data_IF_115050017540
#
_entry.id   IF_115050017540
#
_cell.length_a   1.000
_cell.length_b   1.000
_cell.length_c   1.000
_cell.angle_alpha   90.00
_cell.angle_beta   90.00
_cell.angle_gamma   90.00
#
_symmetry.space_group_name_H-M   'P 1'
#
loop_
_entity.id
_entity.type
_entity.pdbx_description
1 polymer ?
#
# COMPACT_ATOMS: atom_id res chain seq x y z
N UNK A 1 -35.99 -62.00 -2.41
CA UNK A 1 -35.36 -62.21 -3.41
C UNK A 1 -35.16 -60.84 -4.51
N UNK A 2 -33.92 -60.22 -4.02
CA UNK A 2 -33.06 -60.31 -4.23
C UNK A 2 -33.08 -59.20 -5.62
N UNK A 3 -32.62 -58.02 -5.61
CA UNK A 3 -31.54 -56.66 -6.03
C UNK A 3 -30.57 -57.33 -7.55
N UNK A 4 -30.23 -56.11 -7.95
CA UNK A 4 -29.23 -55.46 -9.07
C UNK A 4 -29.76 -53.81 -9.16
N UNK A 5 -29.16 -52.80 -8.86
CA UNK A 5 -27.93 -52.00 -9.64
C UNK A 5 -28.28 -51.99 -11.40
N UNK A 6 -28.37 -51.00 -11.48
CA UNK A 6 -27.31 -50.04 -12.09
C UNK A 6 -27.77 -48.20 -12.20
N UNK A 7 -28.09 -47.43 -10.67
CA UNK A 7 -27.90 -46.40 -10.95
C UNK A 7 -26.48 -45.97 -11.01
N UNK A 8 -26.18 -44.92 -11.49
CA UNK A 8 -25.50 -43.69 -11.91
C UNK A 8 -24.10 -44.32 -12.24
N UNK A 9 -24.05 -44.26 -14.09
CA UNK A 9 -22.88 -43.56 -14.42
C UNK A 9 -22.70 -41.99 -14.31
N UNK A 10 -21.74 -41.75 -14.26
CA UNK A 10 -21.56 -40.23 -13.95
C UNK A 10 -20.88 -39.89 -12.89
N UNK A 11 -19.73 -40.50 -11.92
CA UNK A 11 -18.87 -39.96 -11.31
C UNK A 11 -18.19 -38.61 -11.82
N UNK A 12 -18.63 -37.58 -10.41
CA UNK A 12 -18.74 -36.70 -10.48
C UNK A 12 -17.32 -35.34 -10.80
N UNK A 13 -18.02 -34.52 -12.04
CA UNK A 13 -17.15 -33.37 -12.53
C UNK A 13 -16.75 -32.35 -11.91
N UNK A 14 -16.69 -32.45 -10.22
CA UNK A 14 -16.74 -31.46 -9.57
C UNK A 14 -15.69 -31.62 -8.20
N UNK A 15 -14.16 -32.10 -8.91
CA UNK A 15 -12.96 -32.32 -7.75
C UNK A 15 -12.38 -31.10 -8.39
N UNK A 16 -13.09 -30.47 -9.53
CA UNK A 16 -11.93 -28.82 -9.81
C UNK A 16 -12.50 -27.22 -9.14
N UNK A 17 -13.48 -27.92 -7.99
CA UNK A 17 -13.91 -26.71 -7.36
C UNK A 17 -13.13 -26.92 -5.30
N UNK A 18 -12.36 -27.51 -5.55
CA UNK A 18 -11.10 -27.45 -4.33
C UNK A 18 -9.81 -27.02 -4.99
N UNK A 19 -9.35 -25.73 -5.29
CA UNK A 19 -8.29 -25.46 -5.03
C UNK A 19 -8.53 -24.22 -4.19
N UNK A 20 -8.08 -24.18 -2.63
CA UNK A 20 -8.46 -23.40 -2.35
C UNK A 20 -7.68 -22.41 -3.03
N UNK A 21 -7.99 -21.75 -3.65
CA UNK A 21 -7.14 -20.43 -4.34
C UNK A 21 -6.40 -19.74 -3.85
N UNK A 22 -5.47 -19.77 -3.24
CA UNK A 22 -3.98 -19.86 -2.73
C UNK A 22 -4.31 -18.53 -2.13
N UNK A 23 -4.49 -18.19 -0.77
CA UNK A 23 -4.30 -16.87 0.06
C UNK A 23 -2.73 -16.72 -0.07
N UNK A 24 -2.55 -15.89 -1.10
CA UNK A 24 -0.87 -15.27 -1.28
C UNK A 24 -1.35 -13.92 -1.09
N UNK A 25 -1.26 -13.93 0.48
CA UNK A 25 -1.30 -12.30 0.76
C UNK A 25 0.15 -12.14 0.57
N UNK A 26 0.88 -11.54 -1.20
CA UNK A 26 1.54 -11.24 -1.64
C UNK A 26 1.65 -9.76 -1.33
N UNK A 27 2.54 -9.19 -0.41
CA UNK A 27 2.18 -8.00 -0.19
C UNK A 27 2.29 -7.04 -1.33
N UNK A 28 1.27 -6.88 -2.29
CA UNK A 28 0.98 -6.64 -4.12
C UNK A 28 0.90 -5.25 -3.38
N UNK A 29 1.34 -3.98 -4.52
CA UNK A 29 1.15 -2.80 -4.52
C UNK A 29 -0.13 -2.77 -4.96
N UNK A 30 -1.14 -3.42 -4.60
CA UNK A 30 -2.91 -3.16 -5.06
C UNK A 30 -2.41 -3.19 -6.28
N UNK A 31 -1.72 -3.73 -7.39
CA UNK A 31 -1.98 -3.91 -8.42
C UNK A 31 -1.65 -2.49 -9.11
N UNK A 32 -1.01 -2.05 -8.81
CA UNK A 32 0.13 -0.65 -9.14
C UNK A 32 1.38 -1.37 -9.46
N UNK A 33 1.39 -0.51 -10.77
CA UNK A 33 2.88 -0.86 -11.34
C UNK A 33 3.44 0.11 -10.88
N UNK A 34 4.60 0.11 -10.32
CA UNK A 34 6.05 1.27 -10.00
C UNK A 34 7.16 0.53 -10.96
N UNK A 35 7.47 1.96 -11.76
CA UNK A 35 8.71 0.95 -12.83
C UNK A 35 9.92 1.24 -11.78
N UNK A 36 10.81 0.49 -11.79
CA UNK A 36 12.08 0.06 -11.18
C UNK A 36 12.94 2.06 -11.17
N UNK A 37 12.85 2.71 -12.61
CA UNK A 37 13.15 3.97 -12.59
C UNK A 37 12.29 5.16 -11.72
N UNK A 38 10.96 4.67 -11.34
CA UNK A 38 10.93 5.74 -10.54
C UNK A 38 10.36 4.97 -9.13
N UNK A 39 11.01 4.39 -8.66
CA UNK A 39 11.18 3.44 -7.41
C UNK A 39 12.68 4.24 -7.28
N UNK A 40 13.98 4.64 -7.98
CA UNK A 40 15.25 4.88 -8.09
C UNK A 40 15.19 6.38 -7.71
N UNK A 41 15.07 7.09 -6.19
CA UNK A 41 15.10 7.84 -5.99
C UNK A 41 16.70 7.20 -5.31
N UNK A 42 17.97 8.04 -6.14
CA UNK A 42 19.37 7.97 -5.70
C UNK A 42 19.44 8.23 -4.32
N UNK A 43 18.55 9.27 -3.86
CA UNK A 43 18.99 9.41 -2.21
C UNK A 43 18.86 8.31 -1.59
N UNK A 44 19.88 7.77 -0.91
CA UNK A 44 20.90 7.40 0.37
C UNK A 44 19.63 6.61 1.24
N UNK A 45 19.87 5.44 1.66
CA UNK A 45 18.83 5.01 2.72
C UNK A 45 18.30 6.53 3.92
N UNK A 46 16.88 5.94 3.92
CA UNK A 46 16.40 6.98 4.25
C UNK A 46 16.62 7.32 5.72
N UNK A 47 17.03 8.78 6.24
CA UNK A 47 18.00 8.72 7.65
C UNK A 47 16.89 9.76 8.67
N UNK A 48 15.14 9.54 8.27
CA UNK A 48 14.25 10.12 9.27
C UNK A 48 13.94 8.49 10.24
N UNK A 49 13.30 9.54 11.33
CA UNK A 49 13.53 8.34 12.93
C UNK A 49 12.14 7.96 12.35
N UNK A 50 11.64 6.62 12.84
CA UNK A 50 10.24 6.03 12.96
C UNK A 50 10.09 5.68 14.45
N UNK A 51 9.00 6.59 14.63
CA UNK A 51 8.26 5.81 15.83
C UNK A 51 7.02 5.34 15.79
N UNK A 52 6.91 4.24 16.85
CA UNK A 52 5.47 3.63 16.91
C UNK A 52 4.20 4.60 17.62
N UNK A 53 3.32 3.94 18.21
CA UNK A 53 2.34 4.54 18.53
C UNK A 53 2.33 4.54 20.30
N UNK A 54 3.96 4.25 21.06
CA UNK A 54 4.64 4.24 22.27
C UNK A 54 4.58 5.86 22.40
N UNK A 55 4.89 6.41 21.31
CA UNK A 55 5.15 8.10 21.15
C UNK A 55 4.22 8.72 22.05
N UNK A 56 4.51 9.37 22.99
CA UNK A 56 2.88 10.56 23.59
C UNK A 56 3.09 11.49 23.40
N UNK A 57 2.23 12.80 23.29
CA UNK A 57 1.79 13.83 23.01
C UNK A 57 2.98 14.57 23.57
N UNK A 58 3.30 14.44 24.96
CA UNK A 58 4.31 15.55 25.31
C UNK A 58 5.64 15.45 24.43
N UNK A 59 6.26 13.95 24.61
CA UNK A 59 7.52 13.95 23.83
C UNK A 59 7.42 13.86 22.35
N UNK A 60 6.39 13.98 21.80
CA UNK A 60 6.32 14.32 20.54
C UNK A 60 6.66 15.74 20.55
N UNK A 61 5.79 16.78 20.89
CA UNK A 61 5.85 17.69 21.10
C UNK A 61 7.34 18.66 21.53
N UNK A 62 7.96 18.08 22.47
CA UNK A 62 9.55 18.12 22.87
C UNK A 62 10.60 18.23 21.71
N UNK A 63 10.42 16.85 21.40
CA UNK A 63 11.07 15.67 20.56
C UNK A 63 11.54 16.21 19.34
N UNK A 64 10.05 16.51 18.55
CA UNK A 64 10.10 16.47 17.16
C UNK A 64 9.01 17.68 16.68
N UNK A 65 7.96 18.32 17.16
CA UNK A 65 6.95 19.02 16.48
C UNK A 65 7.63 20.20 15.83
N UNK A 66 9.09 20.72 16.22
CA UNK A 66 9.36 22.30 15.65
C UNK A 66 10.85 21.78 15.28
N UNK A 67 11.62 20.49 15.50
CA UNK A 67 12.71 19.79 15.78
C UNK A 67 13.34 19.44 14.72
N UNK A 68 12.68 18.51 14.45
CA UNK A 68 12.65 17.31 12.93
C UNK A 68 11.98 16.67 12.53
N UNK A 69 11.81 15.85 11.64
CA UNK A 69 10.55 15.26 10.74
C UNK A 69 10.83 13.91 11.59
N UNK A 70 9.51 13.00 11.75
CA UNK A 70 9.53 11.63 12.39
C UNK A 70 8.37 10.88 11.23
N UNK A 71 8.38 9.80 11.07
CA UNK A 71 7.39 9.11 10.50
C UNK A 71 6.89 7.89 11.79
N UNK A 72 5.11 8.27 11.85
CA UNK A 72 4.32 7.61 13.04
C UNK A 72 4.14 6.51 12.18
N UNK A 73 4.18 5.02 12.99
CA UNK A 73 3.88 4.14 12.78
C UNK A 73 3.17 3.18 13.54
N UNK A 74 2.12 2.81 13.01
CA UNK A 74 1.14 1.52 14.06
C UNK A 74 -0.17 2.31 14.67
N UNK A 75 -0.06 3.59 14.00
CA UNK A 75 -1.27 4.70 15.02
C UNK A 75 -2.48 3.83 14.38
N UNK A 76 -2.77 3.46 13.24
CA UNK A 76 -4.03 3.06 12.76
C UNK A 76 -4.04 1.92 12.24
N UNK A 77 -4.79 0.79 12.04
CA UNK A 77 -5.28 -0.09 11.09
C UNK A 77 -5.66 0.44 10.11
N UNK A 78 -4.96 0.45 8.80
CA UNK A 78 -5.16 1.28 6.94
C UNK A 78 -5.85 -0.23 6.34
N UNK A 79 -5.83 -0.88 6.68
CA UNK A 79 -6.25 -2.36 6.12
C UNK A 79 -7.29 -2.32 5.01
N UNK A 80 -8.41 -1.48 5.56
CA UNK A 80 -9.51 -1.55 4.98
C UNK A 80 -9.30 0.13 3.64
N UNK A 81 -8.43 0.98 3.77
CA UNK A 81 -7.99 1.98 3.22
C UNK A 81 -7.54 1.22 1.93
N UNK A 82 -6.49 0.44 2.09
CA UNK A 82 -5.36 -0.21 1.27
C UNK A 82 -5.61 -1.30 0.11
N UNK A 83 -7.32 -1.93 0.93
CA UNK A 83 -8.47 -2.81 0.21
C UNK A 83 -8.75 -1.55 -0.91
N UNK A 84 -9.80 -0.94 -0.66
CA UNK A 84 -10.29 0.52 -0.72
C UNK A 84 -9.22 0.64 -1.84
N UNK A 85 -8.04 0.56 -2.05
CA UNK A 85 -7.30 1.70 -2.74
C UNK A 85 -6.21 0.81 -3.41
N UNK A 86 -7.33 -0.43 -4.00
CA UNK A 86 -6.42 -1.30 -5.17
C UNK A 86 -6.92 -0.55 -6.22
N UNK A 87 -6.07 -0.45 -7.61
CA UNK A 87 -5.96 -0.47 -8.78
C UNK A 87 -7.42 -0.78 -9.22
N UNK A 88 -8.11 -2.07 -9.37
CA UNK A 88 -9.19 -2.64 -9.78
C UNK A 88 -10.28 -1.88 -8.89
N UNK A 89 -10.37 -2.03 -7.37
CA UNK A 89 -11.66 -0.70 -6.53
C UNK A 89 -11.69 0.53 -7.21
N UNK A 90 -10.29 1.34 -7.50
CA UNK A 90 -10.31 2.32 -7.49
C UNK A 90 -10.73 2.98 -9.27
N UNK A 91 -10.59 1.77 -10.06
CA UNK A 91 -11.00 2.07 -11.47
C UNK A 91 -12.77 1.82 -11.71
N UNK A 92 -12.70 0.45 -10.74
CA UNK A 92 -14.20 0.33 -10.57
C UNK A 92 -15.53 1.42 -10.13
N UNK A 93 -14.64 2.23 -9.11
CA UNK A 93 -15.69 3.00 -8.39
C UNK A 93 -15.37 4.46 -9.23
N UNK A 94 -14.38 4.65 -9.39
CA UNK A 94 -14.08 6.25 -9.92
C UNK A 94 -13.48 6.22 -11.25
N UNK A 95 -13.47 5.51 -12.46
CA UNK A 95 -12.74 5.10 -13.94
C UNK A 95 -13.45 6.37 -14.27
N UNK A 96 -14.50 6.54 -14.37
CA UNK A 96 -15.65 7.30 -14.94
C UNK A 96 -15.18 8.84 -14.86
N UNK A 97 -14.85 9.23 -13.37
CA UNK A 97 -14.61 10.63 -12.76
C UNK A 97 -13.79 11.32 -13.43
N UNK A 98 -13.74 12.55 -13.35
CA UNK A 98 -13.16 13.54 -14.10
C UNK A 98 -12.26 14.02 -12.44
N UNK A 99 -10.84 13.56 -12.66
CA UNK A 99 -10.03 13.71 -11.30
C UNK A 99 -9.32 15.22 -11.58
N UNK A 100 -9.07 16.33 -11.32
CA UNK A 100 -7.82 17.42 -11.89
C UNK A 100 -6.58 16.84 -11.47
N UNK A 101 -5.45 16.91 -12.35
CA UNK A 101 -4.36 15.97 -12.42
C UNK A 101 -3.33 17.38 -12.49
N UNK A 102 -2.67 18.20 -11.81
CA UNK A 102 -1.79 19.01 -11.80
C UNK A 102 -0.16 18.38 -12.65
N UNK A 103 -0.07 18.60 -13.48
CA UNK A 103 1.26 18.22 -14.42
C UNK A 103 2.10 19.16 -13.65
N UNK A 104 2.88 19.17 -13.19
CA UNK A 104 4.50 19.80 -12.74
C UNK A 104 5.59 19.39 -13.65
N UNK A 105 5.68 20.36 -14.60
CA UNK A 105 7.06 20.51 -15.55
C UNK A 105 8.39 20.55 -14.47
N UNK A 106 9.03 19.59 -14.71
CA UNK A 106 10.71 19.01 -14.23
C UNK A 106 10.76 19.05 -12.85
N UNK A 107 10.96 18.15 -11.95
CA UNK A 107 11.74 17.32 -10.35
C UNK A 107 11.29 18.80 -10.02
N UNK A 108 10.80 18.44 -8.69
CA UNK A 108 11.02 19.24 -7.53
C UNK A 108 11.94 19.96 -7.11
N UNK A 109 11.96 21.27 -7.17
CA UNK A 109 12.81 22.21 -6.77
C UNK A 109 13.92 21.50 -6.00
N UNK A 110 15.06 22.09 -6.34
CA UNK A 110 16.29 21.54 -4.98
C UNK A 110 15.69 22.99 -3.77
N UNK A 111 15.25 22.55 -2.65
CA UNK A 111 14.68 23.48 -1.83
C UNK A 111 15.94 24.63 -1.44
N UNK A 112 15.56 25.54 -2.28
CA UNK A 112 16.10 26.82 -1.47
C UNK A 112 15.99 27.38 -0.54
N UNK A 113 17.18 27.95 -0.06
CA UNK A 113 17.32 28.11 1.49
C UNK A 113 16.59 29.18 2.20
N UNK A 114 15.61 29.40 1.94
CA UNK A 114 14.79 29.71 2.66
C UNK A 114 14.10 29.52 4.10
N UNK A 115 15.07 29.44 4.85
CA UNK A 115 14.90 29.37 6.45
C UNK A 115 14.61 27.97 6.85
N UNK A 116 13.87 27.20 5.93
CA UNK A 116 12.95 25.99 6.26
C UNK A 116 14.18 24.48 5.79
N UNK A 117 13.68 24.28 7.34
CA UNK A 117 15.22 23.18 7.66
C UNK A 117 15.10 22.12 6.66
N UNK A 118 15.96 21.68 5.65
CA UNK A 118 15.97 20.68 4.78
C UNK A 118 15.63 19.13 5.19
N UNK A 119 14.14 18.73 4.64
CA UNK A 119 14.00 17.37 5.73
C UNK A 119 14.01 15.93 4.41
N UNK A 120 14.93 15.22 5.03
CA UNK A 120 15.40 14.22 3.90
C UNK A 120 13.62 13.18 3.57
N UNK A 121 13.77 13.21 2.34
CA UNK A 121 12.59 12.20 1.58
C UNK A 121 13.07 10.69 1.77
N UNK A 122 11.61 10.50 1.84
CA UNK A 122 11.62 9.29 2.42
C UNK A 122 10.80 8.23 1.72
N UNK A 123 11.04 7.19 1.20
CA UNK A 123 10.28 6.52 0.47
C UNK A 123 8.98 5.49 1.35
N UNK A 124 7.95 5.53 1.41
CA UNK A 124 7.16 4.46 2.16
C UNK A 124 7.32 2.75 2.05
N UNK A 125 8.29 2.42 3.25
CA UNK A 125 8.32 1.05 3.71
C UNK A 125 7.33 0.00 3.35
#
# INVERSE_FOLDING_TARGET
METKSQLLLFLPLSMFFWFPGSFTLLETDGGWLTSRHAALSDDGSCTVERRDSSLTYAQFIQQYAFSRPVILQGLTDNTEFQAQCTKDQLLARFGEHLVRLSTANTYSYRKGEDGGKNFPSCAPS
#
